data_IF_485824477119
#
_entry.id   IF_485824477119
#
_cell.length_a   1.000
_cell.length_b   1.000
_cell.length_c   1.000
_cell.angle_alpha   90.00
_cell.angle_beta   90.00
_cell.angle_gamma   90.00
#
_symmetry.space_group_name_H-M   'P 1'
#
loop_
_entity.id
_entity.type
_entity.pdbx_description
1 polymer ?
#
# COMPACT_ATOMS: atom_id res chain seq x y z
N UNK A 1 -19.91 -17.35 -3.49
CA UNK A 1 -19.32 -15.96 -3.29
C UNK A 1 -18.31 -16.15 -2.14
N UNK A 2 -17.30 -15.97 -2.33
CA UNK A 2 -16.01 -16.75 -1.34
C UNK A 2 -15.94 -15.74 0.12
N UNK A 3 -16.48 -16.16 0.97
CA UNK A 3 -16.41 -16.09 2.10
C UNK A 3 -15.85 -14.30 2.98
N UNK A 4 -17.01 -14.42 4.42
CA UNK A 4 -16.71 -13.64 4.89
C UNK A 4 -15.62 -14.05 6.18
N UNK A 5 -14.36 -13.74 6.18
CA UNK A 5 -13.55 -13.72 7.02
C UNK A 5 -12.24 -12.45 7.34
N UNK A 6 -12.70 -11.17 8.54
CA UNK A 6 -11.86 -10.42 8.39
C UNK A 6 -10.54 -10.35 9.20
N UNK A 7 -9.66 -10.06 8.84
CA UNK A 7 -7.78 -10.19 9.32
C UNK A 7 -8.38 -9.08 10.43
N UNK A 8 -8.90 -9.24 11.61
CA UNK A 8 -8.81 -8.05 12.77
C UNK A 8 -7.48 -7.46 12.73
N UNK A 9 -6.62 -7.81 13.03
CA UNK A 9 -5.40 -7.16 13.59
C UNK A 9 -4.17 -7.08 12.88
N UNK A 10 -3.99 -7.26 11.60
CA UNK A 10 -3.03 -6.55 10.73
C UNK A 10 -3.37 -6.83 9.30
N UNK A 11 -3.85 -6.28 8.56
CA UNK A 11 -4.47 -6.53 7.50
C UNK A 11 -3.36 -6.81 6.51
N UNK A 12 -2.79 -7.78 6.39
CA UNK A 12 -1.50 -7.93 5.22
C UNK A 12 -2.19 -7.13 4.08
N UNK A 13 -1.73 -6.29 3.55
CA UNK A 13 -2.08 -5.96 2.30
C UNK A 13 -1.80 -6.76 0.92
N UNK A 14 -2.78 -6.67 0.25
CA UNK A 14 -2.46 -7.83 -0.77
C UNK A 14 -1.51 -6.90 -1.94
N UNK A 15 -1.62 -8.40 -2.93
CA UNK A 15 -0.05 -8.35 -3.47
C UNK A 15 -1.15 -6.87 -4.49
N UNK A 16 -1.58 -6.93 -4.93
CA UNK A 16 -1.99 -6.06 -5.83
C UNK A 16 -1.62 -4.60 -5.04
N UNK A 17 -2.54 -4.26 -4.04
CA UNK A 17 -2.20 -3.41 -3.26
C UNK A 17 -0.67 -2.65 -3.50
N UNK A 18 0.02 -3.77 -2.89
CA UNK A 18 1.56 -3.16 -2.69
C UNK A 18 1.93 -2.60 -4.51
N UNK A 19 1.70 -3.15 -5.40
CA UNK A 19 1.82 -2.83 -6.98
C UNK A 19 1.21 -1.27 -7.12
N UNK A 20 0.54 -1.31 -6.78
CA UNK A 20 -0.45 -0.16 -6.89
C UNK A 20 0.47 1.42 -5.92
N UNK A 21 0.55 0.71 -4.40
CA UNK A 21 1.91 2.00 -3.79
C UNK A 21 3.15 1.78 -4.89
N UNK A 22 3.73 1.02 -4.86
CA UNK A 22 4.56 1.20 -6.22
C UNK A 22 4.78 1.84 -7.29
N UNK A 23 3.37 1.77 -7.90
CA UNK A 23 3.14 2.31 -9.23
C UNK A 23 3.07 3.89 -8.74
N UNK A 24 2.25 4.09 -7.72
CA UNK A 24 2.32 5.38 -7.86
C UNK A 24 3.50 5.90 -7.44
N UNK A 25 4.54 5.47 -7.04
CA UNK A 25 5.44 6.46 -6.14
C UNK A 25 6.32 6.40 -7.55
N UNK A 26 6.30 5.82 -8.82
CA UNK A 26 7.00 6.53 -10.30
C UNK A 26 6.01 7.33 -10.85
N UNK A 27 5.22 7.89 -10.12
CA UNK A 27 4.44 8.88 -11.07
C UNK A 27 5.27 10.40 -11.34
N UNK A 28 5.16 11.16 -11.99
CA UNK A 28 5.89 12.40 -11.97
C UNK A 28 5.06 13.37 -11.40
N UNK A 29 5.76 13.61 -9.96
CA UNK A 29 5.14 14.99 -8.85
C UNK A 29 4.83 13.91 -7.77
N UNK A 30 4.81 12.34 -7.74
CA UNK A 30 5.00 11.86 -6.32
C UNK A 30 6.04 11.64 -6.00
N UNK A 31 6.19 12.19 -4.30
CA UNK A 31 7.44 11.72 -3.45
C UNK A 31 7.16 10.45 -3.07
N UNK A 32 8.25 9.45 -2.85
CA UNK A 32 8.08 8.23 -1.83
C UNK A 32 7.72 8.48 -0.79
N UNK A 33 8.39 9.77 0.17
CA UNK A 33 7.78 10.13 1.25
C UNK A 33 6.31 10.30 1.29
N UNK A 34 5.54 11.20 0.26
CA UNK A 34 4.29 11.55 0.13
C UNK A 34 3.44 10.10 -0.29
N UNK A 35 3.75 9.63 -0.86
CA UNK A 35 3.02 8.07 -1.17
C UNK A 35 3.10 7.23 0.04
N UNK A 36 4.27 7.45 0.81
CA UNK A 36 4.63 6.66 2.53
C UNK A 36 3.44 6.71 3.36
N UNK A 37 3.44 8.59 3.22
CA UNK A 37 2.40 8.89 4.50
C UNK A 37 1.04 8.73 3.51
N UNK A 38 0.14 8.93 2.63
CA UNK A 38 -1.35 8.33 2.43
C UNK A 38 -0.98 7.10 2.26
N UNK A 39 0.00 5.81 2.41
CA UNK A 39 -0.27 4.63 2.78
C UNK A 39 0.01 4.10 4.12
N UNK A 40 0.30 4.90 5.06
CA UNK A 40 0.67 4.28 5.86
C UNK A 40 1.60 3.56 6.08
N UNK A 41 2.82 3.19 4.91
CA UNK A 41 3.65 2.62 4.95
C UNK A 41 5.21 3.57 5.35
N UNK A 42 6.41 2.67 6.05
CA UNK A 42 7.33 3.54 6.19
C UNK A 42 7.84 3.45 4.76
N UNK A 43 8.57 4.90 4.73
CA UNK A 43 9.47 5.26 3.25
C UNK A 43 10.85 4.28 2.68
N UNK A 44 11.41 3.42 3.98
CA UNK A 44 12.05 2.13 3.52
C UNK A 44 11.39 1.20 3.38
N UNK A 45 10.42 1.03 3.10
CA UNK A 45 9.61 0.03 2.38
C UNK A 45 8.66 -0.39 1.53
N UNK A 46 9.22 0.87 0.63
CA UNK A 46 8.69 1.25 -0.35
C UNK A 46 9.92 1.68 -1.72
#
# INVERSE_FOLDING_TARGET
MIDVLRPEKCKQRTMQEKIAIVQQSFEPGMTVSLVARQHGVAASQL
#
